data_IF_354790026423
#
_entry.id   IF_354790026423
#
_cell.length_a   1.000
_cell.length_b   1.000
_cell.length_c   1.000
_cell.angle_alpha   90.00
_cell.angle_beta   90.00
_cell.angle_gamma   90.00
#
_symmetry.space_group_name_H-M   'P 1'
#
loop_
_entity.id
_entity.type
_entity.pdbx_description
1 polymer ?
#
# COMPACT_ATOMS: atom_id res chain seq x y z
N UNK A 1 24.57 1.90 -9.18
CA UNK A 1 23.15 1.52 -8.52
C UNK A 1 21.85 1.03 -9.26
N UNK A 2 21.74 0.23 -9.38
CA UNK A 2 20.94 -0.63 -9.83
C UNK A 2 19.60 -1.27 -9.70
N UNK A 3 19.57 -0.77 -8.48
CA UNK A 3 17.85 -1.04 -8.12
C UNK A 3 17.43 -0.31 -6.65
N UNK A 4 18.13 0.67 -5.84
CA UNK A 4 17.80 1.27 -5.13
C UNK A 4 18.43 2.79 -5.82
N UNK A 5 17.04 3.77 -5.11
CA UNK A 5 17.68 4.91 -5.37
C UNK A 5 17.45 5.88 -3.90
N UNK A 6 17.66 7.02 -3.42
CA UNK A 6 17.00 8.03 -2.87
C UNK A 6 15.68 7.89 -2.64
N UNK A 7 14.85 7.65 -1.76
CA UNK A 7 13.30 7.68 -1.50
C UNK A 7 12.66 6.36 -2.17
N UNK A 8 13.13 5.43 -2.36
CA UNK A 8 13.02 4.19 -2.60
C UNK A 8 12.48 3.58 -1.63
N UNK A 9 10.99 3.19 -0.92
CA UNK A 9 10.59 2.40 0.11
C UNK A 9 10.98 0.87 0.00
N UNK A 10 11.83 0.53 1.33
CA UNK A 10 11.80 -1.40 1.14
C UNK A 10 11.70 -2.00 2.89
N UNK A 11 11.14 -2.84 2.46
CA UNK A 11 11.44 -3.44 4.12
C UNK A 11 12.62 -4.46 4.32
N UNK A 12 13.33 -4.12 5.60
CA UNK A 12 14.01 -5.04 5.66
C UNK A 12 13.96 -5.61 7.06
N UNK A 13 14.94 -6.99 7.24
CA UNK A 13 14.70 -7.91 7.87
C UNK A 13 16.39 -8.20 8.29
N UNK A 14 16.71 -8.32 9.77
CA UNK A 14 18.33 -8.71 10.11
C UNK A 14 18.11 -8.45 11.79
N UNK A 15 19.05 -7.68 12.11
CA UNK A 15 19.74 -7.89 13.41
C UNK A 15 19.84 -6.56 13.64
N UNK A 16 20.08 -5.83 15.07
CA UNK A 16 20.28 -4.73 15.45
C UNK A 16 21.82 -4.84 16.84
N UNK A 17 22.78 -3.61 16.20
CA UNK A 17 23.70 -4.02 16.46
C UNK A 17 24.04 -2.29 17.37
N UNK A 18 24.33 -2.19 18.30
CA UNK A 18 25.34 -1.07 18.77
C UNK A 18 27.06 -0.64 18.30
N UNK A 19 26.91 0.26 18.03
CA UNK A 19 28.63 0.61 17.34
C UNK A 19 29.08 2.04 18.41
N UNK A 20 29.35 2.10 19.34
CA UNK A 20 29.53 3.34 20.20
C UNK A 20 30.76 3.40 19.67
N UNK A 21 31.25 4.50 19.86
CA UNK A 21 33.05 5.20 19.94
C UNK A 21 33.25 6.60 20.65
N UNK A 22 33.79 6.48 21.03
CA UNK A 22 34.57 7.99 21.59
C UNK A 22 35.39 9.23 20.56
N UNK A 23 34.54 10.11 20.57
CA UNK A 23 35.46 11.17 18.78
C UNK A 23 36.77 11.71 19.67
N UNK A 24 36.98 12.24 19.05
CA UNK A 24 38.12 13.05 19.39
C UNK A 24 38.13 14.15 20.66
N UNK A 25 36.66 14.61 20.78
CA UNK A 25 36.57 15.62 22.16
C UNK A 25 36.51 14.85 23.37
N UNK A 26 36.50 13.62 22.83
CA UNK A 26 36.33 12.57 24.35
C UNK A 26 34.52 12.54 24.68
N UNK A 27 33.29 12.70 23.91
CA UNK A 27 32.71 12.34 24.19
C UNK A 27 32.08 10.90 23.45
N UNK A 28 31.29 10.28 24.13
CA UNK A 28 30.75 8.79 24.23
C UNK A 28 29.38 9.24 22.99
N UNK A 29 30.12 9.10 21.86
CA UNK A 29 28.88 8.85 20.14
C UNK A 29 28.34 7.42 20.48
N UNK A 30 27.05 7.53 20.37
CA UNK A 30 25.79 6.17 20.62
C UNK A 30 25.34 6.41 19.21
N UNK A 31 25.41 4.57 18.36
CA UNK A 31 25.09 4.62 16.93
C UNK A 31 24.51 3.03 17.32
N UNK A 32 23.22 3.08 16.23
CA UNK A 32 22.97 1.81 16.43
C UNK A 32 22.55 1.21 15.27
N UNK A 33 23.36 0.23 14.77
CA UNK A 33 23.25 -0.10 13.36
C UNK A 33 22.47 -0.80 13.07
N UNK A 34 21.41 -1.77 11.68
CA UNK A 34 21.21 -2.59 11.68
C UNK A 34 21.88 -3.49 10.03
N UNK A 35 21.93 -4.88 10.25
CA UNK A 35 23.01 -5.62 9.71
C UNK A 35 21.71 -6.40 9.20
N UNK A 36 21.37 -6.21 7.52
CA UNK A 36 20.06 -6.54 6.89
C UNK A 36 20.99 -8.30 6.26
N UNK A 37 20.19 -9.01 6.49
CA UNK A 37 19.97 -10.75 6.43
C UNK A 37 19.40 -10.40 4.45
N UNK A 38 17.99 -9.90 4.74
CA UNK A 38 16.69 -9.67 3.62
C UNK A 38 16.27 -8.05 3.65
N UNK A 39 15.93 -8.61 2.29
CA UNK A 39 15.42 -6.80 1.81
C UNK A 39 14.45 -7.40 0.84
N UNK A 40 13.20 -6.18 0.72
CA UNK A 40 11.81 -6.61 0.02
C UNK A 40 11.76 -4.67 -0.39
N UNK A 41 11.38 -4.80 -1.81
CA UNK A 41 10.50 -3.65 -2.45
C UNK A 41 9.54 -3.80 -1.44
N UNK A 42 8.65 -1.90 -0.96
CA UNK A 42 7.46 -1.98 -0.02
C UNK A 42 6.74 -0.74 -1.00
N UNK A 43 6.98 -0.67 -2.45
CA UNK A 43 6.29 -0.15 -3.21
C UNK A 43 5.18 -0.18 -3.25
N UNK A 44 3.88 0.30 -3.22
CA UNK A 44 2.07 0.13 -3.51
C UNK A 44 2.42 0.22 -5.43
N UNK A 45 1.14 -0.63 -5.55
CA UNK A 45 0.97 -0.60 -6.94
C UNK A 45 0.80 0.71 -7.65
N UNK A 46 0.01 1.74 -6.85
CA UNK A 46 0.01 2.69 -7.43
C UNK A 46 1.60 3.61 -7.47
N UNK A 47 2.40 3.33 -6.59
CA UNK A 47 4.05 4.08 -6.91
C UNK A 47 4.84 3.75 -8.00
N UNK A 48 4.25 2.24 -8.73
CA UNK A 48 4.78 2.09 -9.44
C UNK A 48 4.57 2.17 -11.19
N UNK A 49 3.44 2.72 -11.11
CA UNK A 49 2.45 3.46 -11.84
C UNK A 49 2.92 5.22 -12.34
N UNK A 50 3.80 5.97 -12.77
CA UNK A 50 4.14 6.97 -13.01
C UNK A 50 2.94 7.61 -13.95
N UNK A 51 2.49 8.45 -13.56
CA UNK A 51 1.77 9.78 -14.39
C UNK A 51 1.43 9.38 -15.62
N UNK A 52 0.53 8.47 -16.01
CA UNK A 52 -0.08 7.70 -17.51
C UNK A 52 -0.85 7.13 -17.21
N UNK A 53 -1.97 6.78 -16.66
CA UNK A 53 -3.11 5.71 -16.24
C UNK A 53 -3.91 7.03 -16.49
N UNK A 54 -4.85 7.46 -18.16
CA UNK A 54 -5.89 8.35 -18.10
C UNK A 54 -7.14 7.24 -17.22
N UNK A 55 -7.49 8.10 -16.21
CA UNK A 55 -9.32 7.52 -15.46
C UNK A 55 -9.87 7.94 -16.51
N UNK A 56 -10.39 7.02 -17.54
CA UNK A 56 -11.20 7.69 -18.52
C UNK A 56 -12.29 7.14 -17.62
N UNK A 57 -13.24 7.92 -16.63
CA UNK A 57 -13.99 7.17 -16.44
C UNK A 57 -14.99 6.62 -17.46
N UNK A 58 -15.06 5.49 -17.69
CA UNK A 58 -16.18 4.85 -18.60
C UNK A 58 -17.76 4.84 -18.05
N UNK A 59 -18.56 5.41 -19.04
CA UNK A 59 -19.28 6.18 -18.69
C UNK A 59 -20.47 5.03 -18.33
N UNK A 60 -21.02 5.02 -17.34
CA UNK A 60 -21.80 3.73 -16.74
C UNK A 60 -22.94 3.67 -17.25
N UNK A 61 -23.25 2.37 -17.89
CA UNK A 61 -24.09 1.92 -18.84
C UNK A 61 -25.36 2.29 -18.10
N UNK A 62 -26.08 3.08 -19.12
CA UNK A 62 -27.59 3.32 -18.69
C UNK A 62 -28.72 1.92 -18.05
N UNK A 63 -29.31 1.73 -17.19
CA UNK A 63 -29.77 0.51 -16.82
C UNK A 63 -31.14 -0.36 -17.44
N UNK A 64 -30.87 0.04 -18.95
CA UNK A 64 -31.79 -0.74 -20.13
C UNK A 64 -30.80 -1.84 -20.32
N UNK A 65 -29.42 -2.05 -19.86
CA UNK A 65 -28.75 -3.40 -20.11
C UNK A 65 -28.38 -4.41 -19.22
N UNK A 66 -29.26 -4.36 -18.10
CA UNK A 66 -28.68 -4.95 -16.62
C UNK A 66 -30.05 -5.95 -16.26
N UNK A 67 -30.88 -5.96 -17.81
CA UNK A 67 -31.97 -7.40 -17.46
C UNK A 67 -31.12 -8.51 -17.99
N UNK A 68 -30.36 -9.20 -16.86
CA UNK A 68 -29.95 -10.34 -17.70
C UNK A 68 -28.54 -11.15 -16.59
N UNK A 69 -28.91 -11.30 -15.47
CA UNK A 69 -27.90 -11.95 -14.60
C UNK A 69 -28.15 -11.87 -13.25
N UNK A 70 -28.57 -12.47 -12.23
CA UNK A 70 -28.28 -12.67 -10.77
C UNK A 70 -28.56 -11.69 -9.86
N UNK A 71 -29.32 -10.91 -10.04
CA UNK A 71 -29.87 -10.17 -9.02
C UNK A 71 -31.37 -10.48 -9.04
N UNK A 72 -32.11 -10.97 -8.16
CA UNK A 72 -33.94 -10.56 -7.82
C UNK A 72 -34.15 -9.07 -7.86
N UNK A 73 -34.90 -8.77 -8.67
CA UNK A 73 -35.55 -7.40 -8.89
C UNK A 73 -36.64 -7.34 -7.46
N UNK A 74 -36.13 -7.50 -6.12
CA UNK A 74 -36.75 -6.89 -5.19
C UNK A 74 -37.82 -5.59 -5.51
N UNK A 75 -38.90 -6.21 -5.45
CA UNK A 75 -39.97 -5.06 -5.59
C UNK A 75 -39.96 -3.68 -4.28
N UNK A 76 -39.74 -3.06 -5.01
CA UNK A 76 -39.55 -1.39 -3.61
C UNK A 76 -41.12 -2.15 -2.58
N UNK A 77 -40.79 -2.09 -1.38
CA UNK A 77 -41.70 -2.34 -0.49
C UNK A 77 -41.71 -3.13 0.35
N UNK A 78 -40.30 -4.45 0.15
CA UNK A 78 -40.09 -5.42 0.83
C UNK A 78 -38.47 -5.44 2.11
N UNK A 79 -38.37 -3.46 2.33
CA UNK A 79 -37.40 -3.40 3.02
C UNK A 79 -37.80 -2.71 4.14
N UNK A 80 -39.44 -2.59 4.65
CA UNK A 80 -39.88 -2.45 5.83
C UNK A 80 -40.00 -3.87 6.41
N UNK A 81 -40.01 -5.10 5.68
CA UNK A 81 -40.37 -6.51 6.45
C UNK A 81 -39.19 -7.46 6.75
N UNK A 82 -37.73 -6.47 6.84
CA UNK A 82 -36.07 -7.22 6.88
C UNK A 82 -36.40 -7.09 8.97
N UNK A 83 -35.80 -8.24 9.75
CA UNK A 83 -35.73 -8.30 11.02
C UNK A 83 -34.75 -7.39 11.38
N UNK A 84 -34.18 -6.09 10.74
CA UNK A 84 -33.28 -5.21 11.49
C UNK A 84 -33.65 -4.39 10.96
N UNK A 85 -34.83 -3.72 11.03
CA UNK A 85 -35.20 -2.35 11.12
C UNK A 85 -35.33 -1.46 12.63
#
# INVERSE_FOLDING_TARGET
EKYLKQGTRILISGRIQQDNYTNKDGQKVYSVQIIVDEQEFAESKNASGGESGGYQPSARPTPSAAVGDGFMNIPDGIDEELPFN
#
